data_IF_709494363457
#
_entry.id   IF_709494363457
#
_cell.length_a   1.000
_cell.length_b   1.000
_cell.length_c   1.000
_cell.angle_alpha   90.00
_cell.angle_beta   90.00
_cell.angle_gamma   90.00
#
_symmetry.space_group_name_H-M   'P 1'
#
loop_
_entity.id
_entity.type
_entity.pdbx_description
1 polymer ?
#
# COMPACT_ATOMS: atom_id res chain seq x y z
N UNK A 1 -27.46 -56.33 41.23
CA UNK A 1 -27.06 -55.30 41.95
C UNK A 1 -25.84 -54.29 41.69
N UNK A 2 -25.78 -53.48 41.16
CA UNK A 2 -24.78 -53.23 40.59
C UNK A 2 -24.13 -51.88 41.22
N UNK A 3 -23.13 -51.72 41.90
CA UNK A 3 -22.20 -50.82 42.78
C UNK A 3 -21.75 -49.81 41.77
N UNK A 4 -21.87 -49.25 41.26
CA UNK A 4 -21.08 -47.99 40.40
C UNK A 4 -20.55 -47.33 41.22
N UNK A 5 -18.67 -47.05 40.79
CA UNK A 5 -17.93 -46.56 41.48
C UNK A 5 -17.83 -45.09 41.08
N UNK A 6 -17.80 -44.27 41.26
CA UNK A 6 -17.92 -42.63 40.83
C UNK A 6 -16.20 -42.51 40.97
N UNK A 7 -15.79 -42.60 40.14
CA UNK A 7 -14.10 -41.95 40.05
C UNK A 7 -14.27 -40.57 39.90
N UNK A 8 -13.93 -40.01 40.81
CA UNK A 8 -14.00 -38.24 40.79
C UNK A 8 -12.67 -37.86 39.96
N UNK A 9 -12.79 -37.22 38.72
CA UNK A 9 -11.38 -36.93 37.91
C UNK A 9 -11.00 -35.80 38.51
N UNK A 10 -9.87 -35.61 39.72
CA UNK A 10 -9.80 -34.17 39.87
C UNK A 10 -9.01 -33.43 38.56
N UNK A 11 -9.51 -32.20 38.26
CA UNK A 11 -9.11 -31.25 37.44
C UNK A 11 -7.65 -30.92 38.11
N UNK A 12 -6.76 -31.16 37.20
CA UNK A 12 -5.20 -30.59 37.25
C UNK A 12 -5.63 -28.97 37.06
N UNK A 13 -5.55 -28.11 38.36
CA UNK A 13 -5.60 -27.21 38.14
C UNK A 13 -4.44 -26.66 37.72
N UNK A 14 -4.63 -26.16 36.58
CA UNK A 14 -3.26 -25.32 35.52
C UNK A 14 -3.78 -24.10 36.26
N UNK A 15 -2.08 -23.38 37.16
CA UNK A 15 -1.95 -22.27 37.31
C UNK A 15 -1.90 -21.36 36.54
N UNK A 16 -2.12 -20.21 36.74
CA UNK A 16 -1.84 -19.05 35.51
C UNK A 16 -0.56 -19.48 35.45
N UNK A 17 0.05 -18.88 33.88
CA UNK A 17 1.36 -19.34 33.63
C UNK A 17 2.20 -18.14 34.27
N UNK A 18 3.33 -18.66 35.15
CA UNK A 18 3.92 -17.31 35.47
C UNK A 18 5.29 -17.12 34.39
N UNK A 19 5.19 -15.51 34.29
CA UNK A 19 6.37 -14.99 32.85
C UNK A 19 7.42 -15.66 33.77
N UNK A 20 8.17 -16.75 33.24
CA UNK A 20 9.61 -16.88 33.38
C UNK A 20 10.47 -15.65 32.93
N UNK A 21 11.43 -15.46 34.06
CA UNK A 21 12.19 -14.29 34.07
C UNK A 21 13.25 -14.34 32.13
N UNK A 22 13.19 -13.56 31.86
CA UNK A 22 14.32 -13.75 30.49
C UNK A 22 15.47 -13.85 30.94
N UNK A 23 15.78 -15.24 30.17
CA UNK A 23 17.06 -16.20 30.50
C UNK A 23 17.92 -15.20 29.47
N UNK A 24 18.28 -14.63 28.81
CA UNK A 24 18.83 -13.48 27.70
C UNK A 24 19.15 -12.44 29.11
N UNK A 25 20.44 -11.86 28.70
CA UNK A 25 20.77 -10.82 29.07
C UNK A 25 20.30 -9.79 27.94
N UNK A 26 19.52 -8.42 28.20
CA UNK A 26 19.31 -7.74 27.55
C UNK A 26 21.03 -7.50 26.98
N UNK A 27 20.71 -7.26 25.47
CA UNK A 27 22.15 -6.65 25.14
C UNK A 27 22.94 -5.15 25.33
N UNK A 28 24.21 -5.63 25.66
CA UNK A 28 24.96 -4.00 26.56
C UNK A 28 24.55 -3.01 25.57
N UNK A 29 24.42 -3.28 23.72
CA UNK A 29 23.93 -2.21 23.34
C UNK A 29 23.05 -2.16 23.13
N UNK A 30 22.74 -0.50 23.03
CA UNK A 30 21.38 -0.39 22.55
C UNK A 30 21.50 -0.31 20.36
N UNK A 31 21.35 -1.24 19.99
CA UNK A 31 21.01 -1.08 18.65
C UNK A 31 19.89 -0.56 18.00
N UNK A 32 20.02 0.82 17.46
CA UNK A 32 18.59 1.51 17.18
C UNK A 32 18.25 0.53 16.06
N UNK A 33 17.44 -0.77 16.78
CA UNK A 33 16.46 -1.59 15.60
C UNK A 33 15.56 -0.32 14.86
N UNK A 34 15.88 0.87 14.50
CA UNK A 34 14.16 1.31 13.92
C UNK A 34 13.96 0.17 12.96
N UNK A 35 12.87 -0.21 12.44
CA UNK A 35 12.12 -0.75 11.91
C UNK A 35 11.64 0.17 10.76
N UNK A 36 11.89 -0.46 9.90
CA UNK A 36 12.15 0.20 8.30
C UNK A 36 10.91 -0.60 7.12
N UNK A 37 9.80 -0.04 6.84
CA UNK A 37 8.93 -0.70 5.68
C UNK A 37 9.35 0.11 4.09
N UNK A 38 9.64 -1.21 3.42
CA UNK A 38 9.90 -0.80 2.33
C UNK A 38 8.92 -1.59 0.84
N UNK A 39 8.93 -0.19 0.14
CA UNK A 39 7.92 -0.57 -0.65
C UNK A 39 8.24 -0.25 -2.23
N UNK A 40 8.31 -1.25 -3.40
CA UNK A 40 8.73 -0.56 -4.73
C UNK A 40 7.77 -1.02 -5.59
N UNK A 41 7.81 0.83 -6.33
CA UNK A 41 6.30 1.29 -6.78
C UNK A 41 6.67 1.37 -8.19
N UNK A 42 6.37 1.18 -9.05
CA UNK A 42 6.12 1.32 -10.34
C UNK A 42 4.88 2.38 -10.98
N UNK A 43 4.95 3.60 -11.22
CA UNK A 43 4.00 4.40 -11.65
C UNK A 43 4.77 4.89 -12.82
N UNK A 44 3.64 5.04 -13.55
CA UNK A 44 3.23 5.81 -15.24
C UNK A 44 1.94 6.70 -14.79
N UNK A 45 2.91 7.94 -15.93
CA UNK A 45 1.81 8.84 -16.05
C UNK A 45 1.24 8.60 -17.53
N UNK A 46 -0.11 9.67 -17.47
CA UNK A 46 -0.76 9.71 -18.83
C UNK A 46 -0.06 10.11 -19.60
N UNK A 47 -0.01 9.84 -20.49
CA UNK A 47 0.71 9.96 -21.92
C UNK A 47 -0.28 11.75 -22.58
N UNK A 48 0.67 12.58 -22.85
CA UNK A 48 -0.35 13.98 -23.54
C UNK A 48 -0.74 13.34 -24.42
N UNK A 49 -1.85 14.26 -25.15
CA UNK A 49 -2.71 14.16 -26.49
C UNK A 49 -1.84 14.66 -27.38
N UNK A 50 -2.24 14.00 -28.61
CA UNK A 50 -1.35 14.46 -29.85
C UNK A 50 -1.73 15.54 -30.39
N UNK A 51 -1.43 16.37 -30.81
CA UNK A 51 -1.69 17.76 -31.58
C UNK A 51 -2.01 17.36 -33.10
N UNK A 52 -3.00 18.30 -33.63
CA UNK A 52 -3.54 17.69 -35.07
C UNK A 52 -3.17 18.85 -36.43
N UNK A 53 -2.44 18.56 -37.47
CA UNK A 53 -2.29 19.07 -38.38
C UNK A 53 -3.69 19.34 -39.16
N UNK A 54 -4.28 20.24 -39.53
CA UNK A 54 -5.23 20.14 -40.09
C UNK A 54 -5.71 21.45 -41.09
N UNK A 55 -6.49 21.19 -42.28
CA UNK A 55 -6.76 23.09 -42.81
C UNK A 55 -8.08 23.00 -42.70
N UNK A 56 -8.84 24.05 -42.51
CA UNK A 56 -10.36 24.37 -42.94
C UNK A 56 -10.73 23.99 -44.19
N UNK A 57 -12.03 23.87 -44.55
CA UNK A 57 -12.30 22.97 -45.65
C UNK A 57 -13.87 23.99 -45.16
N UNK A 58 -14.47 24.88 -46.25
CA UNK A 58 -15.47 26.08 -46.27
C UNK A 58 -16.04 26.08 -47.91
N UNK A 59 -17.39 25.62 -48.06
CA UNK A 59 -17.74 26.21 -49.21
C UNK A 59 -17.18 27.11 -50.14
N UNK A 60 -16.72 27.66 -51.12
CA UNK A 60 -16.03 28.31 -52.31
C UNK A 60 -14.63 28.65 -51.62
N UNK A 61 -14.26 27.76 -50.52
CA UNK A 61 -12.65 28.28 -50.72
C UNK A 61 -12.28 26.91 -50.35
N UNK A 62 -11.16 26.59 -51.50
CA UNK A 62 -10.91 25.31 -52.26
C UNK A 62 -9.51 25.12 -50.69
N UNK A 63 -8.47 26.16 -51.06
CA UNK A 63 -7.36 26.21 -49.98
C UNK A 63 -7.80 26.73 -48.54
N UNK A 64 -8.18 26.25 -47.64
CA UNK A 64 -8.63 27.08 -46.02
C UNK A 64 -7.26 26.89 -45.39
N UNK A 65 -6.56 28.11 -44.42
CA UNK A 65 -5.52 27.75 -43.97
C UNK A 65 -5.60 26.84 -42.83
N UNK A 66 -4.23 26.70 -42.40
CA UNK A 66 -4.25 25.75 -41.16
C UNK A 66 -5.02 26.55 -40.10
N UNK A 67 -5.79 24.79 -39.28
CA UNK A 67 -6.70 25.22 -38.32
C UNK A 67 -6.17 23.84 -37.37
N UNK A 68 -5.25 23.13 -37.65
CA UNK A 68 -4.68 22.43 -36.63
C UNK A 68 -4.31 23.06 -34.96
N UNK A 69 -4.63 22.04 -33.95
CA UNK A 69 -4.82 22.62 -32.83
C UNK A 69 -3.10 21.98 -32.06
N UNK A 70 -3.06 22.56 -30.99
CA UNK A 70 -1.85 21.88 -30.64
C UNK A 70 -2.36 20.66 -29.50
N UNK A 71 -1.44 19.45 -29.14
CA UNK A 71 -1.86 18.24 -27.90
C UNK A 71 -1.73 18.46 -26.54
N UNK A 72 -2.80 18.18 -25.91
CA UNK A 72 -2.89 18.37 -24.51
C UNK A 72 -1.71 17.91 -23.94
N UNK A 73 -1.74 17.90 -22.33
CA UNK A 73 -0.37 18.21 -21.42
C UNK A 73 -0.98 16.29 -21.03
N UNK A 74 0.47 15.64 -20.47
CA UNK A 74 0.20 14.44 -20.00
C UNK A 74 -0.47 14.50 -18.53
N UNK A 75 -0.51 13.76 -17.56
CA UNK A 75 -0.59 13.27 -16.35
C UNK A 75 0.73 13.63 -15.75
N UNK A 76 0.23 14.23 -14.39
CA UNK A 76 1.68 14.31 -13.30
C UNK A 76 1.25 13.09 -12.35
N UNK A 77 2.11 12.69 -11.33
CA UNK A 77 2.30 11.64 -10.38
C UNK A 77 2.59 12.35 -9.13
N UNK A 78 1.42 12.93 -8.17
CA UNK A 78 2.24 13.55 -6.96
C UNK A 78 1.74 12.26 -5.60
N UNK A 79 3.22 12.39 -4.48
CA UNK A 79 2.75 11.73 -3.91
C UNK A 79 2.68 12.54 -2.34
N UNK A 80 1.86 12.31 -2.10
CA UNK A 80 1.40 13.15 -0.22
C UNK A 80 1.41 12.27 0.49
N UNK A 81 2.43 12.84 1.39
CA UNK A 81 2.21 11.96 2.98
C UNK A 81 1.03 12.68 4.11
N UNK A 82 0.09 11.95 4.37
CA UNK A 82 -0.11 12.54 5.66
C UNK A 82 -0.34 11.68 6.70
N UNK A 83 -0.30 12.26 7.84
CA UNK A 83 0.04 11.52 9.41
C UNK A 83 -0.94 11.44 9.94
N UNK A 84 -1.40 10.19 10.14
CA UNK A 84 -2.41 9.92 11.17
C UNK A 84 -1.98 10.35 12.77
N UNK A 85 -3.35 10.63 12.40
CA UNK A 85 -3.57 11.00 14.67
C UNK A 85 -3.47 9.89 15.50
#
# INVERSE_FOLDING_TARGET
>A
MIRTSVRRLTTKVFSNPKPLAPSKPKASVDFDNYFQDELELRLLAGKGGDGKSSFSKTFQNEFGGPNGGDGGNGAHIILQGKRIE
#
